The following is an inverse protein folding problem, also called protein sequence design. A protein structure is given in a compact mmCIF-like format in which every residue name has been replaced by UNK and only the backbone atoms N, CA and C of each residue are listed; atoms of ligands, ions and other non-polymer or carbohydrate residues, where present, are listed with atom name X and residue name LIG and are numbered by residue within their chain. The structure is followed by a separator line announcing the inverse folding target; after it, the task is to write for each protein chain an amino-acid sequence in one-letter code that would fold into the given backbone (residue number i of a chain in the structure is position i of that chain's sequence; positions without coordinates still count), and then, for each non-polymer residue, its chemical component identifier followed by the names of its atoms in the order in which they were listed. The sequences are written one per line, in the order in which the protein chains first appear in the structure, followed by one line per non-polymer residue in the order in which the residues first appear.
data_IF_501237163415
#
_entry.id   IF_501237163415
#
_cell.length_a   1.000
_cell.length_b   1.000
_cell.length_c   1.000
_cell.angle_alpha   90.00
_cell.angle_beta   90.00
_cell.angle_gamma   90.00
#
_symmetry.space_group_name_H-M   'P 1'
#
loop_
_entity.id
_entity.type
_entity.pdbx_description
1 polymer ?
#
# COMPACT_ATOMS: atom_id res chain seq x y z
N UNK A 1 10.02 -41.59 -25.97
CA UNK A 1 9.91 -41.18 -24.53
C UNK A 1 9.00 -40.17 -24.64
N UNK A 2 7.58 -40.51 -24.56
CA UNK A 2 6.43 -39.31 -24.39
C UNK A 2 6.46 -39.27 -22.98
N UNK A 3 6.55 -37.68 -22.72
CA UNK A 3 5.70 -37.61 -21.41
C UNK A 3 4.37 -36.85 -21.44
N UNK A 4 3.63 -36.78 -21.71
CA UNK A 4 1.98 -36.94 -21.66
C UNK A 4 1.93 -36.31 -20.30
N UNK A 5 1.64 -35.07 -20.28
CA UNK A 5 1.41 -33.92 -18.85
C UNK A 5 -0.15 -34.77 -18.11
N UNK A 6 -0.31 -35.36 -17.56
CA UNK A 6 -1.56 -35.52 -16.39
C UNK A 6 -1.63 -34.28 -16.23
N UNK A 7 -2.37 -33.35 -16.67
CA UNK A 7 -3.15 -31.83 -15.93
C UNK A 7 -5.03 -32.10 -16.08
N UNK A 8 -5.62 -33.53 -15.72
CA UNK A 8 -6.81 -34.12 -15.17
C UNK A 8 -7.80 -33.03 -14.14
N UNK A 9 -7.86 -31.76 -15.36
CA UNK A 9 -8.27 -30.87 -14.48
C UNK A 9 -8.98 -30.28 -15.60
N UNK A 10 -10.45 -30.52 -15.90
CA UNK A 10 -10.96 -29.46 -17.24
C UNK A 10 -11.30 -28.34 -16.77
N UNK A 11 -10.54 -27.13 -17.50
CA UNK A 11 -11.15 -26.17 -16.79
C UNK A 11 -12.70 -25.95 -17.40
N UNK A 12 -13.62 -25.84 -16.72
CA UNK A 12 -14.86 -25.37 -17.25
C UNK A 12 -15.32 -24.15 -17.29
N UNK A 13 -15.67 -23.69 -18.74
CA UNK A 13 -16.31 -22.56 -18.78
C UNK A 13 -16.74 -21.64 -17.86
N UNK A 14 -16.69 -20.57 -17.14
CA UNK A 14 -18.26 -20.05 -16.41
C UNK A 14 -19.28 -19.81 -17.25
N UNK A 15 -20.42 -21.01 -16.41
CA UNK A 15 -21.83 -20.17 -16.81
C UNK A 15 -22.34 -19.14 -16.60
N UNK A 16 -23.45 -18.51 -17.44
CA UNK A 16 -23.74 -17.39 -16.84
C UNK A 16 -25.64 -17.99 -16.61
N UNK A 17 -25.93 -17.70 -15.47
CA UNK A 17 -27.36 -17.98 -14.59
C UNK A 17 -27.83 -16.42 -13.99
N UNK A 18 -29.15 -16.92 -14.31
CA UNK A 18 -30.44 -16.14 -13.41
C UNK A 18 -31.07 -16.14 -11.86
N UNK A 19 -30.59 -15.70 -10.45
CA UNK A 19 -31.05 -16.60 -9.53
C UNK A 19 -31.95 -15.37 -9.08
N UNK A 20 -32.91 -15.48 -8.77
CA UNK A 20 -34.45 -14.05 -8.09
C UNK A 20 -33.98 -13.13 -8.74
N UNK A 21 -33.65 -13.02 -10.02
CA UNK A 21 -33.90 -11.83 -10.88
C UNK A 21 -32.52 -11.11 -10.85
N UNK A 22 -31.10 -11.27 -10.79
CA UNK A 22 -30.19 -11.08 -10.28
C UNK A 22 -29.30 -12.25 -11.50
N UNK A 23 -28.84 -11.23 -12.15
CA UNK A 23 -27.29 -12.15 -13.41
C UNK A 23 -26.21 -12.50 -12.67
N UNK A 24 -26.31 -14.12 -12.68
CA UNK A 24 -24.88 -14.00 -12.22
C UNK A 24 -23.94 -15.00 -12.58
N UNK A 25 -22.88 -15.44 -12.46
CA UNK A 25 -21.50 -16.03 -13.13
C UNK A 25 -21.53 -17.14 -11.85
N UNK A 26 -21.57 -18.08 -13.28
CA UNK A 26 -21.57 -20.17 -11.82
C UNK A 26 -20.35 -20.18 -12.55
N UNK A 27 -19.10 -20.67 -11.29
CA UNK A 27 -17.92 -21.10 -11.55
C UNK A 27 -18.23 -22.56 -11.00
N UNK A 28 -17.15 -23.95 -11.28
CA UNK A 28 -16.95 -24.83 -10.73
C UNK A 28 -16.25 -24.63 -9.12
N UNK A 29 -17.02 -25.24 -8.13
CA UNK A 29 -16.65 -24.94 -6.89
C UNK A 29 -14.78 -25.32 -6.54
N UNK A 30 -14.36 -26.35 -7.54
CA UNK A 30 -12.84 -26.44 -7.48
C UNK A 30 -12.04 -25.37 -7.63
N UNK A 31 -12.64 -24.91 -9.23
CA UNK A 31 -12.23 -23.49 -9.15
C UNK A 31 -11.87 -22.23 -8.27
N UNK A 32 -13.20 -22.38 -7.60
CA UNK A 32 -13.24 -21.31 -6.59
C UNK A 32 -12.46 -21.35 -5.45
N UNK A 33 -12.10 -22.61 -5.30
CA UNK A 33 -11.53 -23.20 -4.16
C UNK A 33 -9.88 -22.30 -4.32
N UNK A 34 -9.50 -22.72 -5.62
CA UNK A 34 -7.85 -22.58 -6.27
C UNK A 34 -8.62 -21.23 -6.58
N UNK A 35 -8.67 -20.16 -6.63
CA UNK A 35 -8.85 -18.65 -6.59
C UNK A 35 -8.46 -18.28 -5.40
N UNK A 36 -9.53 -18.52 -4.44
CA UNK A 36 -9.64 -18.22 -2.83
C UNK A 36 -7.86 -18.48 -2.38
N UNK A 37 -7.41 -19.53 -2.52
CA UNK A 37 -5.96 -20.43 -2.46
C UNK A 37 -5.07 -19.68 -3.40
N UNK A 38 -4.62 -19.04 -4.05
CA UNK A 38 -3.96 -18.00 -4.82
C UNK A 38 -4.27 -16.42 -4.09
N UNK A 39 -5.17 -15.91 -4.15
CA UNK A 39 -5.68 -15.38 -3.62
C UNK A 39 -5.28 -15.05 -2.05
N UNK A 40 -4.92 -16.07 -1.19
CA UNK A 40 -4.81 -16.13 0.46
C UNK A 40 -2.93 -16.25 -0.23
N UNK A 41 -2.46 -16.48 -1.11
CA UNK A 41 -0.43 -16.90 -1.44
C UNK A 41 -0.40 -15.77 -1.46
N UNK A 42 -1.15 -14.76 -2.61
CA UNK A 42 -1.08 -13.68 -2.63
C UNK A 42 -0.76 -12.18 -1.98
N UNK A 43 -1.86 -12.71 -0.85
CA UNK A 43 -1.56 -11.60 0.71
C UNK A 43 -0.49 -11.92 1.40
N UNK A 44 -0.42 -13.21 1.60
CA UNK A 44 0.97 -13.70 2.21
C UNK A 44 2.14 -13.20 1.79
N UNK A 45 2.16 -13.22 0.76
CA UNK A 45 3.62 -12.42 -0.14
C UNK A 45 3.93 -10.96 -0.19
N UNK A 46 2.64 -10.62 -0.11
CA UNK A 46 2.58 -8.98 -0.59
C UNK A 46 2.68 -8.14 1.14
N UNK A 47 2.09 -9.29 1.94
CA UNK A 47 2.74 -9.10 3.16
C UNK A 47 4.73 -8.86 3.53
N UNK A 48 4.66 -10.09 3.16
CA UNK A 48 6.35 -9.94 3.27
C UNK A 48 6.92 -8.80 2.54
N UNK A 49 7.01 -9.05 1.46
CA UNK A 49 7.36 -7.75 0.14
C UNK A 49 7.43 -6.58 1.39
N UNK A 50 6.08 -6.40 1.78
CA UNK A 50 5.89 -4.69 2.29
C UNK A 50 6.63 -4.94 3.65
N UNK A 51 6.86 -5.44 4.31
CA UNK A 51 8.20 -6.29 5.58
C UNK A 51 9.54 -5.58 5.31
N UNK A 52 9.98 -6.57 3.57
CA UNK A 52 11.35 -6.61 3.08
C UNK A 52 11.51 -5.47 2.26
N UNK A 53 10.90 -4.33 2.09
CA UNK A 53 10.54 -2.88 1.78
C UNK A 53 11.39 -2.10 2.37
N UNK A 54 12.59 -2.32 2.54
CA UNK A 54 13.54 -0.97 3.43
C UNK A 54 12.83 0.33 3.65
N UNK A 55 12.42 0.94 4.11
CA UNK A 55 11.40 2.08 4.44
C UNK A 55 12.94 3.08 3.55
N UNK A 56 12.96 3.26 2.11
CA UNK A 56 13.41 4.37 1.64
C UNK A 56 13.44 5.65 2.20
N UNK A 57 14.15 5.76 2.84
CA UNK A 57 14.34 6.92 3.92
C UNK A 57 14.69 8.21 3.14
N UNK A 58 13.17 9.00 3.02
CA UNK A 58 12.49 9.93 2.54
C UNK A 58 13.99 11.21 3.12
N UNK A 59 13.94 11.95 2.25
CA UNK A 59 14.96 13.08 2.52
C UNK A 59 14.48 13.50 4.09
N UNK A 60 13.35 13.64 4.34
CA UNK A 60 12.97 13.64 5.73
C UNK A 60 13.94 12.74 6.75
N UNK A 61 13.41 11.59 6.33
CA UNK A 61 13.99 10.83 7.39
C UNK A 61 15.28 10.69 7.76
N UNK A 62 15.88 10.99 6.46
CA UNK A 62 17.42 11.27 6.54
C UNK A 62 17.67 12.69 7.34
N UNK A 63 17.13 13.77 7.62
CA UNK A 63 17.30 14.65 8.17
C UNK A 63 16.32 14.93 9.70
N UNK A 64 16.40 14.36 10.80
CA UNK A 64 15.49 14.04 12.10
C UNK A 64 15.72 15.40 12.34
N UNK A 65 16.67 16.19 12.26
CA UNK A 65 15.66 17.87 12.82
C UNK A 65 14.73 18.62 12.36
N UNK A 66 14.65 18.27 10.84
CA UNK A 66 13.66 18.81 9.90
C UNK A 66 12.40 17.62 10.22
N UNK A 67 12.75 16.57 10.57
CA UNK A 67 11.55 15.74 10.90
C UNK A 67 10.53 15.78 11.96
N UNK A 68 11.47 16.12 12.95
CA UNK A 68 10.90 16.55 14.45
C UNK A 68 10.36 17.78 14.44
N UNK A 69 10.85 18.74 13.37
CA UNK A 69 9.88 20.01 13.61
C UNK A 69 9.10 19.99 12.70
N UNK A 70 8.71 18.94 11.65
CA UNK A 70 7.72 18.78 10.99
C UNK A 70 6.45 18.54 11.85
N UNK A 71 6.67 17.29 12.48
CA UNK A 71 6.24 16.56 13.14
C UNK A 71 5.14 17.51 14.24
N UNK A 72 6.27 18.21 15.20
CA UNK A 72 5.72 19.15 16.32
C UNK A 72 4.89 20.33 15.51
N UNK A 73 4.86 21.02 13.97
CA UNK A 73 4.08 21.92 14.25
C UNK A 73 2.98 22.03 13.04
N UNK A 74 3.21 19.93 12.16
CA UNK A 74 2.07 20.02 11.52
C UNK A 74 0.36 19.90 12.52
N UNK A 75 -0.74 20.04 11.87
CA UNK A 75 -1.79 20.62 12.38
C UNK A 75 -1.82 21.30 13.51
N UNK A 76 -1.04 22.53 13.73
CA UNK A 76 -0.92 23.61 14.31
C UNK A 76 -1.12 24.93 13.32
N UNK A 77 -0.01 24.50 12.04
CA UNK A 77 0.08 25.60 11.26
C UNK A 77 -0.39 25.37 9.73
N UNK A 78 -0.83 25.93 8.67
CA UNK A 78 -0.67 25.47 7.35
C UNK A 78 0.86 24.93 7.11
N UNK A 79 0.98 24.46 5.97
CA UNK A 79 1.61 23.64 5.51
C UNK A 79 2.67 24.63 5.00
N UNK A 80 2.59 25.15 4.07
CA UNK A 80 3.15 26.29 3.48
C UNK A 80 3.92 27.27 4.00
N UNK A 81 3.49 27.76 5.23
CA UNK A 81 4.06 28.62 6.61
C UNK A 81 5.17 27.37 7.31
N UNK A 82 4.73 26.20 7.32
CA UNK A 82 5.72 25.61 7.75
C UNK A 82 6.96 25.22 7.18
N UNK A 83 6.89 25.12 5.81
CA UNK A 83 7.92 24.96 4.95
C UNK A 83 8.50 26.10 4.64
N UNK A 84 7.91 27.21 4.80
CA UNK A 84 8.53 28.55 5.20
C UNK A 84 9.65 28.92 6.09
N UNK A 85 8.64 28.47 7.44
CA UNK A 85 9.92 28.52 8.65
C UNK A 85 10.88 26.95 8.41
N UNK A 86 10.98 26.48 7.88
CA UNK A 86 11.65 25.33 7.86
C UNK A 86 13.38 25.79 6.43
N UNK A 87 12.76 26.12 5.56
CA UNK A 87 13.92 26.83 4.77
C UNK A 87 14.16 27.92 5.74
N UNK A 88 13.68 28.71 6.32
CA UNK A 88 14.03 29.92 7.00
C UNK A 88 15.29 29.38 8.29
N UNK A 89 14.92 28.38 8.51
CA UNK A 89 16.50 27.34 9.33
C UNK A 89 16.90 26.70 9.40
N UNK A 90 16.32 25.64 8.63
CA UNK A 90 17.33 24.36 8.04
C UNK A 90 17.84 24.76 6.28
N UNK A 91 17.31 25.77 5.84
CA UNK A 91 18.06 26.02 4.59
C UNK A 91 17.20 25.41 3.31
N UNK A 92 16.96 25.66 1.96
CA UNK A 92 16.43 24.84 0.87
C UNK A 92 16.71 24.20 0.71
N UNK A 93 18.13 23.19 0.88
CA UNK A 93 18.29 21.62 0.80
C UNK A 93 18.13 20.73 1.55
N UNK A 94 17.79 21.27 3.08
CA UNK A 94 17.28 20.22 3.58
C UNK A 94 15.22 20.79 3.49
N UNK A 95 14.69 21.56 3.35
CA UNK A 95 13.07 21.73 3.15
C UNK A 95 12.69 20.73 1.92
N UNK A 96 11.68 19.95 2.49
CA UNK A 96 10.87 18.97 1.91
C UNK A 96 9.97 19.90 0.79
N UNK A 97 9.68 19.29 -0.31
CA UNK A 97 8.91 19.56 -1.41
C UNK A 97 7.09 19.73 0.06
N UNK A 98 6.01 20.61 -0.77
CA UNK A 98 4.86 20.43 -0.28
C UNK A 98 4.37 18.97 -0.51
N UNK A 99 4.40 18.46 -1.59
CA UNK A 99 3.81 17.02 -1.72
C UNK A 99 4.65 16.17 -0.77
N UNK A 100 5.63 16.01 -0.30
CA UNK A 100 6.89 15.22 0.84
C UNK A 100 6.22 15.38 2.00
N UNK A 101 6.05 17.14 2.28
CA UNK A 101 5.53 17.22 3.70
C UNK A 101 3.81 16.63 3.69
N UNK A 102 2.93 16.59 2.81
CA UNK A 102 1.50 15.99 2.93
C UNK A 102 2.16 14.27 3.03
N UNK A 103 2.74 13.79 2.30
CA UNK A 103 3.15 12.51 2.40
C UNK A 103 3.39 11.87 4.05
N UNK A 104 4.36 12.70 4.35
CA UNK A 104 4.65 12.33 6.05
C UNK A 104 4.17 12.87 6.56
N UNK A 105 3.05 13.57 6.72
CA UNK A 105 1.90 13.08 7.52
C UNK A 105 0.99 12.77 7.63
N UNK A 106 0.49 12.68 6.39
CA UNK A 106 -0.42 11.43 6.24
C UNK A 106 0.34 9.83 7.01
N UNK A 107 1.66 9.35 6.43
CA UNK A 107 2.52 8.39 7.41
C UNK A 107 2.27 9.08 8.94
N UNK A 108 2.69 9.99 9.28
CA UNK A 108 2.39 9.86 10.82
C UNK A 108 1.04 9.71 11.77
N UNK A 109 0.09 9.67 10.67
CA UNK A 109 -1.34 9.24 11.16
C UNK A 109 -1.76 8.10 10.98
N UNK A 110 -0.85 7.80 9.82
CA UNK A 110 -1.29 5.97 10.16
C UNK A 110 -0.28 5.53 10.74
N UNK A 111 0.80 5.96 11.68
CA UNK A 111 1.66 5.36 12.34
C UNK A 111 1.28 6.03 13.93
N UNK A 112 0.56 6.65 14.07
CA UNK A 112 -0.11 7.27 15.32
C UNK A 112 -0.53 5.61 16.10
N UNK A 113 -0.49 5.46 17.36
CA UNK A 113 -1.52 4.28 18.10
C UNK A 113 -1.96 4.87 18.13
N UNK A 114 -3.02 4.27 18.30
CA UNK A 114 -4.81 4.99 18.78
C UNK A 114 -4.57 4.83 20.46
N UNK A 115 -5.04 5.96 20.70
CA UNK A 115 -4.65 6.63 22.35
C UNK A 115 -6.35 6.15 22.52
#
# INVERSE_FOLDING_TARGET
MTAQSDLKGGFKPPSFAEIEGVAVVTIPLADYKSLLEVKRLYAEANRREKQFQAPRRGMIDRNPQVAVFLAENFGTKPVDTILHECEARFGAACTPSKSAAYRYWDALKDNAPEG
#
